data_IF_914563080811
#
_entry.id   IF_914563080811
#
_cell.length_a   1.000
_cell.length_b   1.000
_cell.length_c   1.000
_cell.angle_alpha   90.00
_cell.angle_beta   90.00
_cell.angle_gamma   90.00
#
_symmetry.space_group_name_H-M   'P 1'
#
loop_
_entity.id
_entity.type
_entity.pdbx_description
1 polymer ?
#
# COMPACT_ATOMS: atom_id res chain seq x y z
N UNK A 1 3.39 -25.58 -8.06
CA UNK A 1 3.12 -24.72 -7.66
C UNK A 1 4.23 -23.41 -7.67
N UNK A 2 4.64 -22.29 -8.02
CA UNK A 2 5.21 -21.63 -8.03
C UNK A 2 5.10 -20.35 -6.76
N UNK A 3 5.94 -19.87 -6.59
CA UNK A 3 5.90 -18.73 -5.27
C UNK A 3 5.02 -17.38 -6.20
N UNK A 4 4.75 -17.24 -7.21
CA UNK A 4 4.38 -16.10 -7.92
C UNK A 4 2.68 -16.45 -8.60
N UNK A 5 2.51 -17.87 -8.26
CA UNK A 5 1.03 -17.91 -8.11
C UNK A 5 0.57 -17.88 -6.53
N UNK A 6 1.26 -17.52 -5.68
CA UNK A 6 1.03 -17.17 -4.67
C UNK A 6 0.06 -15.51 -4.48
N UNK A 7 1.06 -15.33 -5.14
CA UNK A 7 1.59 -13.34 -5.08
C UNK A 7 0.38 -12.61 -6.03
N UNK A 8 -0.84 -13.06 -6.70
CA UNK A 8 -1.36 -12.29 -7.76
C UNK A 8 -2.79 -11.64 -7.54
N UNK A 9 -3.23 -11.92 -6.32
CA UNK A 9 -4.44 -11.54 -5.24
C UNK A 9 -4.21 -10.22 -5.17
N UNK A 10 -4.75 -9.35 -5.81
CA UNK A 10 -4.42 -7.33 -5.43
C UNK A 10 -6.06 -7.02 -4.59
N UNK A 11 -5.90 -6.06 -3.33
CA UNK A 11 -6.28 -6.02 -2.65
C UNK A 11 -7.03 -4.35 -3.13
N UNK A 12 -7.74 -3.49 -3.45
CA UNK A 12 -7.95 -2.38 -3.37
C UNK A 12 -7.39 -1.61 -2.05
N UNK A 13 -7.18 -0.33 -2.38
CA UNK A 13 -7.01 0.57 -1.11
C UNK A 13 -7.58 2.10 -1.52
N UNK A 14 -8.02 2.89 -0.90
CA UNK A 14 -8.43 4.27 -0.35
C UNK A 14 -7.99 5.23 0.60
N UNK A 15 -7.42 6.20 0.15
CA UNK A 15 -6.89 7.44 1.08
C UNK A 15 -7.34 8.92 0.92
N UNK A 16 -8.24 9.17 1.93
CA UNK A 16 -8.93 10.71 1.81
C UNK A 16 -7.52 11.80 1.76
N UNK A 17 -6.88 12.53 1.13
CA UNK A 17 -6.00 13.28 1.22
C UNK A 17 -7.02 14.95 1.13
N UNK A 18 -5.53 15.93 1.28
CA UNK A 18 -6.66 17.37 1.38
C UNK A 18 -6.69 17.51 -0.39
N UNK A 19 -6.02 17.19 -0.88
CA UNK A 19 -6.43 17.40 -2.25
C UNK A 19 -7.38 16.82 -3.02
N UNK A 20 -7.86 15.17 -2.53
CA UNK A 20 -8.79 14.32 -3.14
C UNK A 20 -8.50 13.05 -2.61
N UNK A 21 -9.45 12.23 -3.27
CA UNK A 21 -9.19 10.67 -2.76
C UNK A 21 -8.37 10.10 -3.32
N UNK A 22 -7.08 9.44 -3.18
CA UNK A 22 -6.40 8.39 -3.88
C UNK A 22 -6.92 6.96 -3.77
N UNK A 23 -6.62 6.26 -5.15
CA UNK A 23 -7.23 5.03 -5.15
C UNK A 23 -6.15 4.15 -5.59
N UNK A 24 -6.04 3.09 -5.06
CA UNK A 24 -4.86 2.19 -6.05
C UNK A 24 -5.08 0.94 -5.28
N UNK A 25 -4.69 0.03 -5.94
CA UNK A 25 -4.54 -1.45 -5.96
C UNK A 25 -2.76 -2.00 -5.08
N UNK A 26 -2.86 -2.98 -4.14
CA UNK A 26 -1.46 -3.53 -3.60
C UNK A 26 -1.45 -5.06 -3.65
N UNK A 27 -0.62 -5.71 -3.83
CA UNK A 27 0.05 -7.46 -3.45
C UNK A 27 -0.34 -7.53 -2.18
N UNK A 28 -1.19 -8.10 -1.01
CA UNK A 28 -0.84 -8.27 0.32
C UNK A 28 0.10 -9.64 0.05
N UNK A 29 -0.25 -10.43 -0.38
CA UNK A 29 0.88 -11.41 -0.38
C UNK A 29 2.83 -10.80 -0.76
N UNK A 30 3.06 -9.85 -0.89
CA UNK A 30 4.05 -9.12 -1.00
C UNK A 30 4.51 -8.83 -0.16
N UNK A 31 3.96 -8.40 1.29
CA UNK A 31 3.98 -8.33 2.92
C UNK A 31 5.00 -9.60 2.87
N UNK A 32 6.46 -9.41 3.10
CA UNK A 32 7.38 -10.62 3.19
C UNK A 32 7.94 -9.97 4.42
N UNK A 33 8.67 -10.97 5.15
CA UNK A 33 9.53 -11.00 6.26
C UNK A 33 10.66 -9.00 5.65
N UNK A 34 11.05 -9.31 4.60
CA UNK A 34 11.92 -8.01 4.01
C UNK A 34 11.03 -6.72 3.75
N UNK A 35 9.77 -7.16 3.73
CA UNK A 35 8.88 -5.64 3.67
C UNK A 35 8.34 -5.20 5.18
N UNK A 36 8.49 -6.21 6.14
CA UNK A 36 8.30 -6.02 7.55
C UNK A 36 9.84 -4.92 7.96
N UNK A 37 10.51 -5.57 8.03
CA UNK A 37 12.15 -5.20 8.16
C UNK A 37 11.97 -3.63 7.55
N UNK A 38 11.41 -3.18 6.40
CA UNK A 38 11.94 -2.18 6.00
C UNK A 38 10.82 -1.13 6.54
N UNK A 39 9.38 -1.65 7.18
CA UNK A 39 8.61 -0.85 7.29
C UNK A 39 9.17 -0.57 8.81
N UNK A 40 10.29 -1.76 9.56
CA UNK A 40 10.68 -1.02 11.22
C UNK A 40 11.65 0.50 10.87
N UNK A 41 12.79 0.02 9.87
CA UNK A 41 13.37 0.83 9.57
C UNK A 41 13.17 2.18 8.64
N UNK A 42 11.60 2.21 8.16
CA UNK A 42 10.47 3.53 8.22
C UNK A 42 10.19 3.79 9.48
N UNK A 43 9.98 3.37 10.70
CA UNK A 43 9.80 4.41 12.36
C UNK A 43 10.87 4.90 12.89
N UNK A 44 11.96 3.77 12.82
CA UNK A 44 13.40 3.72 13.67
C UNK A 44 14.34 3.82 12.86
N UNK A 45 14.61 4.20 12.03
CA UNK A 45 15.95 4.31 11.34
C UNK A 45 16.46 5.15 10.86
N UNK A 46 17.91 5.16 10.02
CA UNK A 46 18.65 6.29 10.00
C UNK A 46 17.74 7.54 8.32
N UNK A 47 17.41 6.26 7.72
CA UNK A 47 16.48 7.03 6.66
C UNK A 47 15.11 6.14 6.21
N UNK A 48 14.16 7.05 6.95
CA UNK A 48 12.67 6.48 7.04
C UNK A 48 12.09 6.72 5.50
N UNK A 49 12.48 7.84 5.44
CA UNK A 49 11.81 7.97 4.09
C UNK A 49 12.10 7.40 2.73
N UNK A 50 13.45 6.45 2.83
CA UNK A 50 13.79 5.82 1.38
C UNK A 50 13.04 4.28 1.67
N UNK A 51 13.28 3.92 3.00
CA UNK A 51 12.53 2.24 3.79
C UNK A 51 11.27 2.55 3.30
N UNK A 52 10.15 3.60 3.62
CA UNK A 52 9.04 3.60 3.45
C UNK A 52 8.88 3.20 1.89
N UNK A 53 9.50 4.22 0.56
CA UNK A 53 9.84 3.85 -0.47
C UNK A 53 9.80 2.64 -1.08
N UNK A 54 10.98 2.27 0.10
CA UNK A 54 11.01 0.69 -0.90
C UNK A 54 10.42 -0.66 -0.52
N UNK A 55 9.64 -0.04 0.89
CA UNK A 55 8.32 -0.94 0.81
C UNK A 55 6.93 -1.18 0.06
N UNK A 56 6.72 0.46 0.19
CA UNK A 56 5.73 0.74 -0.94
C UNK A 56 5.97 -0.22 -2.49
N UNK A 57 7.54 0.59 -3.42
CA UNK A 57 7.46 0.43 -3.90
C UNK A 57 7.25 -1.50 -4.24
N UNK A 58 7.62 -2.32 -3.51
CA UNK A 58 7.20 -3.49 -3.79
C UNK A 58 5.56 -3.97 -3.53
N UNK A 59 4.77 -3.40 -2.29
CA UNK A 59 3.36 -3.79 -2.26
C UNK A 59 2.11 -3.40 -3.47
N UNK A 60 2.90 -1.73 -3.71
CA UNK A 60 1.85 -1.33 -5.05
C UNK A 60 1.45 -1.61 -5.95
N UNK A 61 0.46 -1.98 -6.65
CA UNK A 61 0.46 -2.42 -7.66
C UNK A 61 0.50 -1.41 -8.94
N UNK A 62 -1.08 -0.25 -8.64
CA UNK A 62 -1.42 0.43 -8.97
C UNK A 62 -1.88 1.50 -8.16
N UNK A 63 -2.09 2.93 -8.80
CA UNK A 63 -2.88 4.22 -8.21
C UNK A 63 -3.25 4.93 -9.50
N UNK A 64 -4.47 5.58 -8.77
CA UNK A 64 -4.92 6.97 -9.82
C UNK A 64 -4.07 8.19 -9.51
N UNK A 65 -2.85 8.27 -8.86
CA UNK A 65 -2.20 9.45 -9.11
C UNK A 65 -1.44 9.39 -10.38
N UNK A 66 -1.29 10.52 -11.23
CA UNK A 66 -1.17 11.38 -12.03
C UNK A 66 0.43 12.31 -11.92
N UNK A 67 1.13 12.35 -12.94
CA UNK A 67 2.33 13.02 -12.78
C UNK A 67 1.86 14.80 -13.46
N UNK A 68 2.66 15.77 -13.24
CA UNK A 68 2.51 16.84 -14.01
C UNK A 68 2.26 17.00 -15.36
N UNK A 69 2.52 16.37 -16.21
CA UNK A 69 2.43 15.77 -17.50
C UNK A 69 0.95 14.87 -17.94
N UNK A 70 0.13 14.78 -16.56
CA UNK A 70 -1.13 14.38 -16.96
C UNK A 70 -1.30 12.53 -16.77
N UNK A 71 0.05 11.93 -17.02
CA UNK A 71 0.43 10.62 -17.21
C UNK A 71 0.46 9.71 -15.82
N UNK A 72 -0.15 8.27 -15.69
CA UNK A 72 0.39 8.03 -14.71
C UNK A 72 0.85 7.40 -14.00
N UNK A 73 1.43 7.99 -12.72
CA UNK A 73 2.78 8.32 -11.66
C UNK A 73 3.32 6.71 -11.70
N UNK A 74 4.62 6.53 -11.60
CA UNK A 74 4.61 5.36 -11.64
C UNK A 74 4.88 4.53 -9.84
N UNK A 75 4.56 3.51 -9.72
CA UNK A 75 4.97 3.09 -8.31
C UNK A 75 6.44 2.70 -8.07
N UNK A 76 7.10 2.55 -8.94
CA UNK A 76 9.06 2.17 -8.95
C UNK A 76 9.35 2.97 -7.98
N UNK A 77 10.45 2.60 -7.03
CA UNK A 77 11.23 2.91 -6.23
C UNK A 77 11.55 4.64 -6.06
N UNK A 78 12.08 4.54 -7.50
CA UNK A 78 13.11 6.16 -8.07
C UNK A 78 11.80 7.14 -7.71
N UNK A 79 10.28 6.57 -8.71
CA UNK A 79 9.49 7.83 -8.52
C UNK A 79 8.80 7.53 -7.40
N UNK A 80 8.72 6.92 -6.70
CA UNK A 80 8.02 6.98 -5.19
C UNK A 80 9.07 7.90 -3.90
N UNK A 81 10.48 8.04 -4.26
CA UNK A 81 11.25 8.79 -3.99
C UNK A 81 11.05 11.01 -3.85
N UNK A 82 10.48 11.03 -4.96
CA UNK A 82 9.90 11.95 -5.34
C UNK A 82 8.65 12.53 -4.56
N UNK A 83 7.92 11.49 -4.12
CA UNK A 83 6.47 11.35 -3.65
C UNK A 83 7.03 12.32 -2.28
N UNK A 84 5.95 13.70 -1.82
CA UNK A 84 6.09 13.94 -1.01
C UNK A 84 5.78 12.91 0.33
N UNK A 85 6.67 12.48 1.07
CA UNK A 85 6.52 11.95 3.04
C UNK A 85 5.22 11.56 3.60
N UNK A 86 4.81 12.77 4.08
CA UNK A 86 3.13 12.14 4.34
C UNK A 86 2.21 11.63 3.37
N UNK A 87 2.14 11.68 1.89
CA UNK A 87 1.31 11.04 1.20
C UNK A 87 2.10 9.78 1.59
N UNK A 88 2.95 9.21 1.19
CA UNK A 88 3.36 7.78 1.13
C UNK A 88 2.88 6.93 2.41
N UNK A 89 2.79 7.90 3.84
CA UNK A 89 2.51 7.93 5.21
C UNK A 89 1.21 7.35 4.86
N UNK A 90 0.52 7.91 4.55
CA UNK A 90 -0.94 7.71 4.82
C UNK A 90 -1.46 6.83 3.43
N UNK A 91 -0.88 6.35 2.14
CA UNK A 91 -0.89 5.35 1.70
C UNK A 91 -0.87 4.11 2.21
N UNK A 92 0.73 4.26 2.91
CA UNK A 92 1.30 2.40 3.88
C UNK A 92 0.13 2.79 4.74
N UNK A 93 -0.62 3.37 5.52
CA UNK A 93 -1.54 3.25 6.57
C UNK A 93 -2.67 2.91 5.84
N UNK A 94 -2.96 3.20 4.93
CA UNK A 94 -4.42 2.26 3.92
C UNK A 94 -4.32 1.23 3.82
N UNK A 95 -2.97 0.58 3.02
CA UNK A 95 -2.58 -0.36 2.96
C UNK A 95 -2.76 -1.10 4.10
N UNK A 96 -1.84 -1.25 5.35
CA UNK A 96 -1.66 -1.57 6.76
C UNK A 96 -3.77 -1.85 7.21
N UNK A 97 -4.15 -0.90 6.88
CA UNK A 97 -5.84 -1.02 7.55
C UNK A 97 -6.32 -2.03 6.45
N UNK A 98 -6.21 -2.18 5.57
CA UNK A 98 -7.00 -3.25 4.76
C UNK A 98 -6.68 -4.34 4.64
N UNK A 99 -5.31 -4.76 5.19
CA UNK A 99 -4.64 -5.90 5.56
C UNK A 99 -5.22 -6.70 6.75
N UNK A 100 -6.15 -6.07 8.05
CA UNK A 100 -6.39 -6.41 9.22
C UNK A 100 -7.81 -6.87 8.26
N UNK A 101 -8.02 -8.73 9.05
CA UNK A 101 -9.14 -9.21 8.34
C UNK A 101 -10.15 -9.14 8.72
N UNK A 102 -11.25 -8.50 8.56
CA UNK A 102 -12.37 -7.83 8.51
C UNK A 102 -13.60 -8.88 9.44
N UNK A 103 -13.60 -8.74 10.73
CA UNK A 103 -14.63 -9.86 11.15
C UNK A 103 -15.76 -10.52 9.76
N UNK A 104 -16.07 -11.80 9.97
CA UNK A 104 -17.51 -11.91 9.08
C UNK A 104 -18.35 -11.38 9.93
N UNK A 105 -18.70 -10.38 9.13
CA UNK A 105 -20.13 -10.03 9.90
C UNK A 105 -20.94 -10.92 9.55
N UNK A 106 -21.38 -11.35 10.76
CA UNK A 106 -22.18 -12.91 11.22
C UNK A 106 -23.45 -12.12 10.72
N UNK A 107 -23.68 -13.01 9.40
CA UNK A 107 -24.69 -12.87 8.16
C UNK A 107 -26.30 -13.38 9.37
N UNK A 108 -27.10 -12.12 9.48
CA UNK A 108 -28.90 -12.80 10.00
C UNK A 108 -28.99 -13.95 11.07
N UNK A 109 -29.28 -13.05 12.45
CA UNK A 109 -29.96 -14.01 13.19
C UNK A 109 -31.41 -13.52 13.11
N UNK A 110 -31.88 -13.61 11.95
CA UNK A 110 -33.11 -13.38 11.63
C UNK A 110 -33.96 -15.01 12.21
N UNK A 111 -34.33 -15.00 13.33
CA UNK A 111 -35.02 -15.75 14.38
C UNK A 111 -36.00 -14.86 15.51
N UNK A 112 -37.38 -15.01 15.48
CA UNK A 112 -38.13 -15.27 15.03
C UNK A 112 -39.83 -14.61 15.55
#
# INVERSE_FOLDING_TARGET
MKLADLSKETLPFEVALPAGVLKGAFRPQAYTPRVEQLVGEAQDGPAPAQALADALSRLLVSWDLEGEDGEPYPTSLEALLEVPVPVLGEVFRAIAQAMVPKPKSAARSGAG
#
